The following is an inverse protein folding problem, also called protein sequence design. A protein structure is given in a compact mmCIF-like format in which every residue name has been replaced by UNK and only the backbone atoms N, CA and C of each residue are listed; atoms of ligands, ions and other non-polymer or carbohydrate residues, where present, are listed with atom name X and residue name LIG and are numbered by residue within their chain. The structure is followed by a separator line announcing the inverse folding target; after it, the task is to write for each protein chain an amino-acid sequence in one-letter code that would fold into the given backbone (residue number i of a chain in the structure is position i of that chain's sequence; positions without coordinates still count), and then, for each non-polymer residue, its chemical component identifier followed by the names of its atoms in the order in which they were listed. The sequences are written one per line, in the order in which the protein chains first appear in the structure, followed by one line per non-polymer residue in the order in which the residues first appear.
data_IF_365883117823
#
_entry.id   IF_365883117823
#
_cell.length_a   1.000
_cell.length_b   1.000
_cell.length_c   1.000
_cell.angle_alpha   90.00
_cell.angle_beta   90.00
_cell.angle_gamma   90.00
#
_symmetry.space_group_name_H-M   'P 1'
#
loop_
_entity.id
_entity.type
_entity.pdbx_description
1 polymer ?
#
# COMPACT_ATOMS: atom_id res chain seq x y z
N UNK A 1 -11.60 -8.15 16.05
CA UNK A 1 -12.21 -8.58 15.07
C UNK A 1 -11.32 -8.00 13.58
N UNK A 2 -10.89 -8.91 13.08
CA UNK A 2 -10.49 -9.03 11.56
C UNK A 2 -11.65 -7.80 10.26
N UNK A 3 -10.86 -6.90 10.00
CA UNK A 3 -11.61 -5.92 8.97
C UNK A 3 -12.27 -6.62 7.59
N UNK A 4 -11.45 -7.94 7.12
CA UNK A 4 -12.09 -8.67 5.90
C UNK A 4 -11.57 -10.00 6.34
N UNK A 5 -12.63 -10.90 5.96
CA UNK A 5 -12.35 -12.74 5.96
C UNK A 5 -11.72 -13.24 4.62
N UNK A 6 -10.95 -12.31 4.11
CA UNK A 6 -10.34 -12.49 3.22
C UNK A 6 -8.71 -12.03 3.28
N UNK A 7 -8.73 -11.39 4.27
CA UNK A 7 -7.28 -10.84 4.67
C UNK A 7 -6.63 -11.94 5.96
N UNK A 8 -5.42 -12.14 5.79
CA UNK A 8 -4.95 -13.11 6.45
C UNK A 8 -4.10 -12.56 7.72
N UNK A 9 -4.20 -11.21 7.39
CA UNK A 9 -3.74 -10.01 8.39
C UNK A 9 -4.67 -9.32 9.02
N UNK A 10 -4.54 -8.42 10.14
CA UNK A 10 -5.20 -7.41 10.60
C UNK A 10 -4.68 -6.19 10.02
N UNK A 11 -4.90 -5.01 9.98
CA UNK A 11 -4.39 -4.15 9.01
C UNK A 11 -5.54 -2.65 9.35
N UNK A 12 -4.56 -1.27 9.62
CA UNK A 12 -5.60 -0.05 10.25
C UNK A 12 -6.37 -0.04 8.88
N UNK A 13 -5.38 0.33 7.98
CA UNK A 13 -5.94 0.70 6.49
C UNK A 13 -5.87 -0.46 5.41
N UNK A 14 -6.80 -1.01 4.96
CA UNK A 14 -6.94 -1.76 3.91
C UNK A 14 -7.37 -1.31 2.80
N UNK A 15 -6.73 -1.07 1.16
CA UNK A 15 -7.11 -0.44 -0.05
C UNK A 15 -7.06 -1.33 -1.04
N UNK A 16 -8.12 -1.73 -1.36
CA UNK A 16 -8.36 -3.07 -2.45
C UNK A 16 -9.47 -2.30 -3.05
N UNK A 17 -9.33 -2.66 -4.64
CA UNK A 17 -10.20 -3.16 -5.45
C UNK A 17 -11.57 -4.22 -5.72
N UNK A 18 -12.34 -3.72 -5.26
CA UNK A 18 -13.67 -5.49 -5.51
C UNK A 18 -14.16 -5.50 -7.05
N UNK A 19 -13.91 -7.02 -7.13
CA UNK A 19 -14.62 -7.35 -8.67
C UNK A 19 -16.01 -7.52 -8.49
N UNK A 20 -16.66 -6.62 -8.02
CA UNK A 20 -18.44 -6.65 -8.58
C UNK A 20 -19.04 -5.72 -9.33
N UNK A 21 -17.69 -5.19 -10.36
CA UNK A 21 -18.31 -4.25 -11.30
C UNK A 21 -19.53 -2.91 -10.98
N UNK A 22 -19.28 -2.73 -9.34
CA UNK A 22 -19.52 -1.27 -9.08
C UNK A 22 -19.07 -0.10 -8.91
N UNK A 23 -17.78 -0.70 -8.74
CA UNK A 23 -16.85 0.30 -8.75
C UNK A 23 -16.03 1.03 -10.10
N UNK A 24 -15.73 2.35 -9.90
CA UNK A 24 -15.43 2.94 -11.29
C UNK A 24 -13.58 2.55 -11.23
N UNK A 25 -13.05 2.21 -12.12
CA UNK A 25 -11.96 2.30 -12.83
C UNK A 25 -10.84 3.27 -12.73
N UNK A 26 -9.99 2.89 -11.42
CA UNK A 26 -9.09 4.25 -11.62
C UNK A 26 -7.84 4.12 -10.40
N UNK A 27 -7.18 5.25 -9.95
CA UNK A 27 -6.17 4.75 -9.00
C UNK A 27 -7.18 5.31 -7.90
N UNK A 28 -7.02 4.81 -6.71
CA UNK A 28 -7.47 5.08 -5.07
C UNK A 28 -6.41 5.97 -4.61
N UNK A 29 -6.78 6.61 -3.58
CA UNK A 29 -6.10 7.44 -2.86
C UNK A 29 -6.49 7.51 -1.58
N UNK A 30 -5.44 7.31 -0.31
CA UNK A 30 -5.29 8.01 0.72
C UNK A 30 -4.58 9.14 1.23
N UNK A 31 -5.16 10.13 1.92
CA UNK A 31 -4.68 11.55 2.35
C UNK A 31 -4.64 11.39 4.01
N UNK A 32 -3.68 11.52 4.81
CA UNK A 32 -3.39 12.10 5.97
C UNK A 32 -2.81 13.43 6.21
N UNK A 33 -2.87 14.15 6.41
CA UNK A 33 -2.61 15.58 6.54
C UNK A 33 -2.95 15.76 8.39
N UNK A 34 -1.42 15.94 9.00
CA UNK A 34 -1.36 16.07 10.65
C UNK A 34 -2.64 14.67 11.16
N UNK A 35 -2.79 14.73 12.66
CA UNK A 35 -3.61 13.94 12.90
C UNK A 35 -2.71 12.40 13.56
N UNK A 36 -3.52 11.88 13.99
CA UNK A 36 -2.90 10.23 14.77
C UNK A 36 -4.07 9.47 14.38
N UNK A 37 -3.29 8.05 13.76
CA UNK A 37 -3.43 6.80 13.75
C UNK A 37 -2.70 5.70 14.66
N UNK A 38 -3.70 4.69 15.80
CA UNK A 38 -2.96 4.10 16.21
C UNK A 38 -3.68 2.61 15.88
N UNK A 39 -2.45 1.59 14.92
CA UNK A 39 -2.49 0.27 15.06
C UNK A 39 -2.53 -0.43 16.04
N UNK A 40 -3.38 -1.25 16.40
CA UNK A 40 -3.54 -2.37 17.71
C UNK A 40 -2.96 -3.69 17.22
N UNK A 41 -2.92 -4.07 15.80
CA UNK A 41 -2.96 -5.35 15.36
C UNK A 41 -2.29 -5.23 13.96
N UNK A 42 -1.45 -5.70 13.81
CA UNK A 42 -1.12 -6.21 12.01
C UNK A 42 -0.56 -5.32 11.64
N UNK A 43 -0.37 -5.03 9.72
CA UNK A 43 -0.23 -3.84 9.17
C UNK A 43 -0.78 -3.08 9.85
N UNK A 44 0.37 -1.57 8.87
CA UNK A 44 -0.49 -0.27 8.87
C UNK A 44 -1.69 -0.21 7.77
N UNK A 45 -0.61 -0.57 6.69
CA UNK A 45 -1.67 -0.08 5.36
C UNK A 45 -1.35 -1.89 4.73
N UNK A 46 -2.33 -2.17 4.36
CA UNK A 46 -1.98 -2.94 3.59
C UNK A 46 -2.68 -2.97 1.57
N UNK A 47 -2.54 -3.19 0.59
CA UNK A 47 -2.62 -3.03 -0.65
C UNK A 47 -2.68 -4.00 -1.44
N UNK A 48 -3.88 -4.43 -2.10
CA UNK A 48 -3.32 -5.83 -3.35
C UNK A 48 -4.81 -5.28 -4.22
N UNK A 49 -4.46 -6.07 -4.97
CA UNK A 49 -5.42 -6.07 -6.21
C UNK A 49 -5.69 -4.47 -6.69
N UNK A 50 -5.37 -3.26 -6.44
CA UNK A 50 -5.54 -1.84 -6.86
C UNK A 50 -4.12 -1.13 -7.23
N UNK A 51 -3.92 -0.18 -7.65
CA UNK A 51 -3.29 1.04 -8.06
C UNK A 51 -3.92 2.08 -6.98
N UNK A 52 -3.11 3.08 -6.43
CA UNK A 52 -3.26 3.56 -5.10
C UNK A 52 -1.85 4.56 -4.51
N UNK A 53 -2.23 5.70 -4.08
CA UNK A 53 -1.89 6.99 -4.50
C UNK A 53 -1.83 6.95 -2.46
N UNK A 54 -1.23 6.60 -1.75
CA UNK A 54 -0.98 7.54 -0.34
C UNK A 54 -0.14 8.42 0.09
N UNK A 55 -0.95 9.71 0.21
CA UNK A 55 0.00 11.15 0.90
C UNK A 55 0.22 10.97 2.11
N UNK A 56 1.26 10.89 2.93
CA UNK A 56 1.15 11.33 4.25
C UNK A 56 2.27 12.94 4.96
N UNK A 57 1.33 13.61 5.47
CA UNK A 57 2.44 14.91 6.03
C UNK A 57 2.21 15.45 7.29
N UNK A 58 2.97 15.03 8.09
CA UNK A 58 2.66 15.21 9.68
C UNK A 58 1.87 15.05 10.27
N UNK A 59 1.70 13.16 10.03
CA UNK A 59 0.68 12.48 10.76
C UNK A 59 1.76 11.79 12.08
N UNK A 60 1.00 11.70 13.01
CA UNK A 60 1.47 10.55 13.92
C UNK A 60 1.07 9.27 13.44
N UNK A 61 2.13 8.26 13.52
CA UNK A 61 1.12 7.08 12.89
C UNK A 61 1.72 6.19 13.99
N UNK A 62 1.48 4.88 14.66
CA UNK A 62 2.07 4.21 15.65
C UNK A 62 1.31 2.58 15.06
N UNK A 63 2.13 2.00 14.68
CA UNK A 63 1.86 0.34 14.84
C UNK A 63 2.35 -0.12 16.21
N UNK A 64 1.57 -1.14 17.03
CA UNK A 64 1.60 -1.36 18.13
C UNK A 64 2.27 -2.88 18.36
N UNK A 65 1.76 -3.24 16.87
CA UNK A 65 2.33 -4.88 16.67
C UNK A 65 3.28 -5.10 15.69
N UNK A 66 4.56 -5.49 17.18
CA UNK A 66 5.77 -6.09 16.21
C UNK A 66 6.19 -6.86 15.61
N UNK A 67 4.75 -7.60 14.81
CA UNK A 67 5.20 -8.36 13.85
C UNK A 67 4.62 -7.63 12.86
N UNK A 68 3.85 -6.75 12.67
CA UNK A 68 2.84 -6.32 11.79
C UNK A 68 3.83 -5.02 11.09
N UNK A 69 3.63 -5.04 9.52
CA UNK A 69 4.57 -4.21 8.93
C UNK A 69 4.12 -2.64 9.03
N UNK A 70 4.59 -1.82 8.30
CA UNK A 70 4.22 -0.39 8.44
C UNK A 70 3.11 -0.36 7.04
N UNK A 71 3.53 -0.91 5.52
CA UNK A 71 3.28 -1.53 4.47
C UNK A 71 3.60 -2.78 3.74
N UNK A 72 2.53 -3.24 3.63
CA UNK A 72 2.74 -4.60 2.54
C UNK A 72 1.37 -4.12 0.93
N UNK A 73 2.19 -4.12 0.28
CA UNK A 73 2.05 -4.59 -0.97
C UNK A 73 1.61 -6.10 -1.25
N UNK A 74 0.94 -6.66 -1.95
CA UNK A 74 1.18 -8.18 -2.14
C UNK A 74 -0.28 -8.50 -2.58
N UNK A 75 -0.07 -9.56 -3.37
CA UNK A 75 -1.50 -10.53 -3.97
C UNK A 75 -2.39 -11.09 -2.53
N UNK A 76 -3.68 -11.55 -2.62
CA UNK A 76 -4.28 -11.60 -1.91
C UNK A 76 -5.62 -12.50 -2.38
N UNK A 77 -6.69 -12.53 -1.72
CA UNK A 77 -7.71 -13.37 -2.17
C UNK A 77 -8.74 -12.54 -3.07
N UNK A 78 -8.15 -11.63 -3.58
CA UNK A 78 -8.98 -10.41 -4.59
C UNK A 78 -8.24 -10.14 -5.88
N UNK A 79 -8.71 -10.67 -7.06
CA UNK A 79 -8.17 -10.04 -8.19
C UNK A 79 -7.72 -11.25 -8.89
N UNK A 80 -7.15 -11.37 -10.45
CA UNK A 80 -6.20 -12.54 -11.05
C UNK A 80 -5.10 -12.73 -10.15
N UNK A 81 -4.56 -14.35 -9.78
CA UNK A 81 -3.40 -14.60 -9.53
C UNK A 81 -2.55 -14.23 -10.63
N UNK A 82 -1.53 -13.39 -9.92
CA UNK A 82 -0.16 -13.35 -10.48
C UNK A 82 -0.21 -11.81 -11.41
N UNK A 83 -1.20 -10.97 -11.05
CA UNK A 83 -1.67 -9.73 -11.02
C UNK A 83 -2.31 -9.25 -10.40
N UNK A 84 -2.61 -9.86 -8.84
CA UNK A 84 -3.11 -8.80 -8.38
C UNK A 84 -2.81 -8.65 -6.75
N UNK A 85 -1.47 -8.00 -7.17
CA UNK A 85 -0.41 -7.24 -6.12
C UNK A 85 -1.28 -5.56 -5.95
N UNK A 86 -0.52 -5.28 -5.18
CA UNK A 86 -0.99 -3.90 -4.41
C UNK A 86 0.30 -2.47 -5.81
N UNK A 87 -0.22 -1.71 -6.63
CA UNK A 87 0.76 -0.67 -6.84
C UNK A 87 0.78 0.34 -6.46
N UNK A 88 1.72 0.37 -5.49
CA UNK A 88 1.46 1.62 -4.65
C UNK A 88 2.64 2.80 -5.46
N UNK A 89 1.86 4.13 -4.62
CA UNK A 89 2.96 5.27 -5.08
C UNK A 89 2.65 6.19 -3.16
N UNK A 90 3.77 6.32 -2.38
CA UNK A 90 3.27 6.80 -1.47
C UNK A 90 4.46 8.35 -1.26
N UNK A 91 3.47 8.85 -0.98
CA UNK A 91 4.29 10.94 -1.01
C UNK A 91 4.66 11.00 0.43
N UNK A 92 5.72 11.26 1.32
CA UNK A 92 5.70 11.47 2.54
C UNK A 92 6.57 12.70 2.39
N UNK A 93 5.89 14.01 2.98
CA UNK A 93 5.83 15.52 3.46
C UNK A 93 6.40 15.75 4.96
N UNK A 94 7.40 16.28 5.47
CA UNK A 94 7.83 15.88 6.82
C UNK A 94 6.98 15.03 7.82
N UNK A 95 7.11 13.61 7.45
CA UNK A 95 6.95 12.86 7.97
C UNK A 95 7.68 11.41 7.98
N UNK A 96 7.46 11.15 9.73
CA UNK A 96 8.03 10.42 10.27
C UNK A 96 7.20 8.81 10.32
N UNK A 97 8.15 7.70 9.54
CA UNK A 97 7.37 6.86 9.64
C UNK A 97 8.51 5.42 9.78
N UNK A 98 7.84 4.58 10.72
CA UNK A 98 8.44 3.62 11.80
C UNK A 98 7.98 2.49 11.18
N UNK A 99 8.83 1.43 10.76
CA UNK A 99 8.51 -0.11 10.71
C UNK A 99 8.72 -0.48 9.67
N UNK A 100 8.99 -1.90 9.14
CA UNK A 100 9.12 -2.52 7.50
C UNK A 100 8.13 -2.15 6.54
N UNK A 101 8.58 -2.36 4.86
CA UNK A 101 7.88 -2.38 3.92
C UNK A 101 8.52 -3.51 3.60
N UNK A 102 6.61 -4.26 3.03
CA UNK A 102 6.91 -5.42 2.40
C UNK A 102 6.38 -5.44 0.60
N UNK A 103 7.05 -5.78 -0.20
CA UNK A 103 6.50 -5.63 -1.50
C UNK A 103 6.82 -6.86 -2.31
N UNK A 104 5.56 -7.90 -2.73
CA UNK A 104 5.89 -8.93 -3.12
C UNK A 104 6.12 -9.18 -5.29
N UNK A 105 6.00 -9.96 -5.48
CA UNK A 105 6.44 -10.15 -6.56
C UNK A 105 5.71 -9.78 -7.57
N UNK A 106 4.22 -9.58 -7.81
CA UNK A 106 3.48 -8.90 -8.46
C UNK A 106 3.66 -7.37 -8.23
N UNK A 107 3.57 -7.02 -6.95
CA UNK A 107 3.78 -5.91 -6.59
C UNK A 107 4.76 -4.86 -6.86
N UNK A 108 4.70 -3.06 -6.55
CA UNK A 108 5.43 -2.55 -6.43
C UNK A 108 5.35 -1.31 -5.48
N UNK A 109 6.00 -0.45 -5.49
CA UNK A 109 6.52 0.46 -4.12
C UNK A 109 7.19 1.82 -5.29
N UNK A 110 6.57 3.35 -5.51
CA UNK A 110 7.67 4.09 -5.65
C UNK A 110 7.26 4.38 -4.07
N UNK A 111 8.07 5.07 -3.37
CA UNK A 111 8.36 5.91 -2.17
C UNK A 111 8.93 7.16 -2.63
N UNK A 112 8.47 7.97 -2.66
CA UNK A 112 8.97 9.33 -2.04
C UNK A 112 9.13 10.07 -0.60
N UNK A 113 10.19 10.33 -0.08
CA UNK A 113 10.29 10.81 0.94
C UNK A 113 11.07 12.36 0.55
N UNK A 114 10.11 13.80 1.37
CA UNK A 114 10.57 14.93 1.08
C UNK A 114 10.25 15.86 2.00
N UNK A 115 11.06 16.94 2.29
CA UNK A 115 11.06 18.02 3.41
C UNK A 115 11.25 17.45 4.75
N UNK A 116 12.54 16.89 5.10
CA UNK A 116 12.93 16.53 6.23
C UNK A 116 12.46 15.29 6.66
N UNK A 117 11.41 14.38 6.05
CA UNK A 117 10.54 13.24 6.59
C UNK A 117 12.01 12.10 6.88
N UNK A 118 11.47 10.98 7.44
CA UNK A 118 12.18 10.30 8.21
C UNK A 118 11.91 8.90 8.11
N UNK A 119 12.76 7.76 7.24
CA UNK A 119 11.94 6.77 7.14
C UNK A 119 12.93 5.36 8.62
N UNK A 120 12.42 4.54 9.30
CA UNK A 120 13.19 3.87 9.74
C UNK A 120 12.68 2.91 10.14
N UNK A 121 13.33 1.93 8.84
CA UNK A 121 12.88 0.39 8.67
C UNK A 121 13.55 -0.15 7.72
N UNK A 122 13.30 -1.01 7.36
CA UNK A 122 13.96 -2.16 6.15
C UNK A 122 12.74 -2.21 4.96
N UNK A 123 13.17 -2.67 4.21
CA UNK A 123 12.39 -2.74 2.77
C UNK A 123 12.85 -4.32 2.19
N UNK A 124 11.56 -5.37 2.35
CA UNK A 124 11.98 -6.61 1.93
C UNK A 124 13.08 -7.37 2.13
N UNK A 125 12.90 -7.16 4.30
CA UNK A 125 14.12 -7.73 4.46
C UNK A 125 15.11 -9.21 4.30
N UNK A 126 13.97 -10.11 3.72
CA UNK A 126 14.29 -11.36 3.61
C UNK A 126 15.32 -11.59 2.05
N UNK A 127 15.46 -10.11 0.98
CA UNK A 127 15.62 -10.42 0.19
C UNK A 127 14.86 -9.97 -0.87
N UNK A 128 15.19 -9.41 -2.44
CA UNK A 128 14.44 -9.05 -3.70
C UNK A 128 13.22 -9.69 -3.92
N UNK A 129 12.20 -9.00 -3.90
CA UNK A 129 10.79 -9.22 -4.50
C UNK A 129 10.12 -7.79 -4.86
N UNK A 130 9.36 -8.14 -5.54
CA UNK A 130 8.96 -6.55 -6.28
C UNK A 130 9.35 -5.42 -6.70
N UNK A 131 8.63 -4.52 -7.65
CA UNK A 131 9.72 -3.35 -8.34
C UNK A 131 9.53 -2.31 -6.83
N UNK A 132 10.77 -2.11 -6.44
CA UNK A 132 10.73 -0.46 -5.53
C UNK A 132 11.65 0.23 -5.85
N UNK A 133 10.91 1.76 -6.07
CA UNK A 133 11.99 2.36 -6.14
C UNK A 133 11.57 3.68 -4.66
N UNK A 134 12.78 4.19 -4.43
CA UNK A 134 13.01 5.30 -3.37
C UNK A 134 13.74 5.88 -3.74
N UNK A 135 12.95 7.26 -3.49
CA UNK A 135 13.21 8.85 -3.74
C UNK A 135 13.46 9.59 -2.18
N UNK A 136 14.98 9.93 -2.04
CA UNK A 136 15.03 10.84 -0.71
C UNK A 136 15.50 12.01 -1.54
N UNK A 137 14.68 13.09 -0.83
CA UNK A 137 14.91 14.46 -1.43
C UNK A 137 14.53 15.26 -0.02
N UNK A 138 14.65 16.56 -0.48
CA UNK A 138 14.72 17.60 1.04
C UNK A 138 15.43 17.50 1.82
N UNK A 139 16.60 17.05 1.83
CA UNK A 139 16.62 16.32 3.28
C UNK A 139 15.84 15.37 4.14
N UNK A 140 15.39 14.63 3.47
CA UNK A 140 14.97 12.88 3.62
C UNK A 140 16.01 11.98 4.16
N UNK A 141 15.37 11.35 5.09
CA UNK A 141 16.95 10.52 5.82
C UNK A 141 16.09 8.99 6.02
N UNK A 142 16.65 7.65 5.20
CA UNK A 142 16.43 6.72 5.66
C UNK A 142 17.57 6.04 6.68
N UNK A 143 17.22 5.81 7.62
CA UNK A 143 17.97 4.37 8.57
C UNK A 143 17.66 3.21 8.31
N UNK A 144 18.64 2.40 8.02
CA UNK A 144 18.11 1.11 8.19
C UNK A 144 18.19 0.17 9.47
N UNK A 145 16.62 -0.36 9.59
CA UNK A 145 16.96 -2.10 10.51
C UNK A 145 17.55 -2.72 10.56
N UNK A 146 17.36 -3.23 8.98
CA UNK A 146 17.95 -4.61 8.70
C UNK A 146 18.48 -4.49 6.90
N UNK A 147 19.09 -5.53 6.60
CA UNK A 147 19.59 -5.42 5.11
C UNK A 147 18.44 -5.40 4.70
N UNK A 148 18.04 -4.58 3.10
CA UNK A 148 17.19 -3.80 2.59
C UNK A 148 17.33 -4.07 1.17
N UNK A 149 16.63 -4.06 0.22
CA UNK A 149 16.27 -4.78 -0.66
C UNK A 149 15.60 -4.09 -2.13
N UNK A 150 15.28 -3.13 -2.67
CA UNK A 150 15.30 -2.16 -3.33
C UNK A 150 15.81 -2.63 -5.69
N UNK A 151 14.78 -1.95 -5.78
CA UNK A 151 15.20 -2.00 -7.32
C UNK A 151 15.99 -0.60 -8.01
N UNK A 152 15.28 0.17 -7.72
CA UNK A 152 16.10 1.89 -8.01
C UNK A 152 16.28 2.91 -6.75
N UNK A 153 16.63 3.79 -6.75
CA UNK A 153 17.27 4.63 -6.06
C UNK A 153 17.79 5.96 -5.99
N UNK A 154 16.68 7.00 -5.71
CA UNK A 154 17.33 8.20 -6.25
C UNK A 154 17.33 9.30 -4.41
N UNK A 155 18.60 9.57 -4.53
CA UNK A 155 19.30 9.91 -2.90
C UNK A 155 20.15 11.01 -2.99
N UNK A 156 20.79 12.03 -2.04
CA UNK A 156 21.81 12.69 -1.57
C UNK A 156 22.97 11.64 -1.37
N UNK A 157 23.71 11.84 -0.99
CA UNK A 157 25.11 11.20 -0.08
C UNK A 157 25.13 11.13 0.81
N UNK A 158 24.49 11.63 1.81
CA UNK A 158 24.05 11.56 3.48
C UNK A 158 22.68 11.00 3.84
N UNK A 159 22.35 10.90 2.81
CA UNK A 159 20.72 10.62 2.72
C UNK A 159 20.24 9.58 3.36
N UNK A 160 20.89 8.14 3.61
CA UNK A 160 21.37 6.97 3.80
C UNK A 160 22.07 6.78 5.24
N UNK A 161 21.73 6.05 5.84
CA UNK A 161 22.20 5.72 7.35
C UNK A 161 21.56 4.24 7.48
N UNK A 162 22.70 3.65 7.07
CA UNK A 162 23.11 2.02 6.51
C UNK A 162 22.92 1.12 8.59
N UNK A 163 23.49 2.06 9.40
CA UNK A 163 23.45 1.54 10.54
C UNK A 163 23.66 0.15 10.62
N UNK A 164 24.69 -0.15 9.94
CA UNK A 164 25.51 -1.72 10.52
C UNK A 164 24.86 -2.37 9.39
N UNK A 165 23.74 -2.18 8.61
CA UNK A 165 23.04 -2.98 7.56
C UNK A 165 23.35 -3.09 6.34
N UNK A 166 22.98 -3.97 5.48
CA UNK A 166 23.38 -3.54 3.65
C UNK A 166 21.90 -3.25 3.45
N UNK A 167 22.19 -1.89 2.27
CA UNK A 167 21.12 -2.03 1.45
C UNK A 167 21.37 -2.50 -0.16
N UNK A 168 20.77 -3.18 -0.77
CA UNK A 168 21.09 -3.79 -2.09
C UNK A 168 19.90 -2.83 -2.93
N UNK A 169 20.73 -2.41 -4.12
CA UNK A 169 19.89 -1.76 -4.97
C UNK A 169 20.30 -2.33 -6.23
N UNK A 170 18.93 -3.06 -6.46
CA UNK A 170 18.97 -4.10 -7.91
C UNK A 170 20.18 -5.05 -8.03
N UNK A 171 20.29 -5.59 -6.51
CA UNK A 171 21.57 -6.94 -6.17
C UNK A 171 22.41 -6.17 -6.02
N UNK A 172 22.51 -4.63 -6.47
CA UNK A 172 24.07 -4.60 -6.09
C UNK A 172 24.16 -3.74 -4.08
N UNK A 173 25.05 -3.47 -3.71
CA UNK A 173 25.44 -3.57 -2.41
C UNK A 173 25.78 -1.73 -2.56
N UNK A 174 24.82 -0.48 -1.99
CA UNK A 174 25.00 0.31 -2.01
C UNK A 174 26.33 1.04 -0.93
N UNK A 175 26.75 1.95 -1.70
CA UNK A 175 28.24 2.83 -0.83
C UNK A 175 27.73 3.61 0.17
N UNK A 176 28.04 3.63 1.07
CA UNK A 176 27.55 4.90 2.21
C UNK A 176 28.35 5.77 1.72
N UNK A 177 27.24 7.07 1.83
CA UNK A 177 28.29 8.46 1.35
C UNK A 177 28.04 9.12 -0.21
N UNK A 178 27.13 7.91 -0.55
CA UNK A 178 27.02 8.32 -2.43
C UNK A 178 25.86 8.55 -2.91
N UNK A 179 25.70 9.76 -3.66
CA UNK A 179 24.48 9.89 -4.07
C UNK A 179 24.40 9.02 -5.53
N UNK A 180 22.92 9.30 -5.81
CA UNK A 180 21.79 8.10 -6.41
C UNK A 180 21.29 8.70 -7.29
N UNK A 181 20.93 8.19 -8.90
CA UNK A 181 19.95 8.63 -9.64
C UNK A 181 19.23 7.22 -10.26
N UNK A 182 18.23 7.29 -9.64
CA UNK A 182 17.19 6.07 -10.45
C UNK A 182 16.23 6.57 -11.01
N UNK A 183 15.10 5.47 -11.23
CA UNK A 183 13.91 5.91 -12.43
C UNK A 183 12.78 5.37 -11.29
N UNK A 184 11.55 6.01 -11.53
CA UNK A 184 10.61 5.48 -10.66
C UNK A 184 9.90 4.32 -11.86
N UNK A 185 8.84 3.53 -10.73
CA UNK A 185 8.13 2.97 -11.90
C UNK A 185 6.81 3.19 -12.21
N UNK A 186 6.72 3.16 -13.67
CA UNK A 186 5.65 3.16 -14.62
C UNK A 186 3.92 2.96 -14.09
N UNK A 187 3.19 3.54 -13.27
CA UNK A 187 2.10 2.86 -12.11
C UNK A 187 0.96 2.70 -13.45
N UNK A 188 0.68 1.65 -13.68
CA UNK A 188 -0.57 1.24 -15.24
C UNK A 188 -1.37 1.26 -14.20
N UNK A 189 -2.61 1.37 -14.69
CA UNK A 189 -3.71 1.15 -14.02
C UNK A 189 -4.49 0.18 -14.54
N UNK A 190 -4.66 -1.69 -13.63
CA UNK A 190 -5.11 -3.00 -13.96
C UNK A 190 -6.75 -2.35 -14.42
N UNK A 191 -6.59 -1.79 -15.70
CA UNK A 191 -8.58 -2.27 -16.19
C UNK A 191 -8.35 -3.65 -16.42
N UNK A 192 -9.08 -4.58 -15.97
CA UNK A 192 -9.35 -5.31 -16.17
C UNK A 192 -10.20 -5.55 -17.97
N UNK A 193 -9.57 -5.22 -18.55
CA UNK A 193 -10.42 -5.53 -19.90
C UNK A 193 -10.92 -6.72 -20.47
N UNK A 194 -12.39 -6.63 -19.26
CA UNK A 194 -13.42 -7.72 -20.05
C UNK A 194 -13.67 -7.24 -21.31
N UNK A 195 -12.96 -8.35 -22.56
CA UNK A 195 -13.22 -8.57 -23.74
C UNK A 195 -14.96 -9.15 -23.96
N UNK A 196 -15.41 -8.20 -24.97
CA UNK A 196 -16.54 -8.45 -24.90
C UNK A 196 -17.36 -9.59 -25.61
N UNK A 197 -18.05 -10.04 -24.78
CA UNK A 197 -18.82 -11.54 -25.37
C UNK A 197 -19.89 -12.08 -23.79
N UNK A 198 -20.08 -11.17 -23.12
CA UNK A 198 -21.67 -12.07 -22.52
C UNK A 198 -22.43 -10.63 -22.28
N UNK A 199 -23.78 -10.71 -22.70
CA UNK A 199 -25.22 -9.58 -22.37
C UNK A 199 -25.51 -10.16 -21.03
N UNK A 200 -25.05 -8.93 -19.98
CA UNK A 200 -25.94 -8.86 -19.24
C UNK A 200 -27.51 -9.53 -18.99
N UNK A 201 -27.40 -10.42 -18.08
CA UNK A 201 -28.98 -11.14 -17.43
C UNK A 201 -29.77 -9.77 -17.61
N UNK A 202 -31.46 -10.38 -18.58
CA UNK A 202 -32.48 -8.80 -18.59
C UNK A 202 -32.23 -8.39 -17.16
N UNK A 203 -32.37 -7.06 -16.86
CA UNK A 203 -33.56 -6.38 -15.78
C UNK A 203 -34.57 -7.34 -15.57
N UNK A 204 -35.29 -7.60 -14.69
CA UNK A 204 -36.32 -8.29 -14.49
C UNK A 204 -37.53 -7.40 -14.11
N UNK A 205 -38.34 -7.13 -15.16
CA UNK A 205 -39.55 -5.77 -15.67
C UNK A 205 -40.30 -5.56 -14.42
N UNK A 206 -40.34 -4.12 -14.66
CA UNK A 206 -41.55 -3.64 -14.05
C UNK A 206 -42.99 -4.45 -14.55
N UNK A 207 -43.54 -4.72 -13.93
CA UNK A 207 -45.33 -5.32 -14.28
C UNK A 207 -45.51 -6.17 -13.11
N UNK A 208 -46.78 -5.64 -11.96
CA UNK A 208 -47.54 -6.57 -11.63
C UNK A 208 -47.58 -6.24 -10.02
N UNK A 209 -49.08 -6.27 -9.09
CA UNK A 209 -49.52 -6.20 -8.13
C UNK A 209 -49.42 -7.46 -7.31
N UNK A 210 -48.35 -7.80 -6.06
CA UNK A 210 -49.13 -8.66 -5.06
C UNK A 210 -48.37 -8.58 -3.90
N UNK A 211 -49.53 -8.24 -3.39
CA UNK A 211 -49.47 -7.69 -1.72
C UNK A 211 -49.21 -9.10 -0.70
N UNK A 212 -47.74 -8.69 -0.34
CA UNK A 212 -47.29 -9.56 0.46
C UNK A 212 -45.97 -8.63 1.77
N UNK A 213 -47.04 -8.81 2.84
CA UNK A 213 -46.03 -8.48 4.03
C UNK A 213 -44.25 -8.42 4.29
N UNK A 214 -44.09 -7.32 4.25
CA UNK A 214 -42.86 -6.78 5.33
C UNK A 214 -42.98 -6.64 6.54
N UNK A 215 -42.19 -8.07 7.11
CA UNK A 215 -41.97 -7.21 8.52
C UNK A 215 -40.79 -6.23 8.76
N UNK A 216 -41.56 -5.50 9.74
CA UNK A 216 -40.44 -4.40 10.26
C UNK A 216 -39.37 -4.78 10.83
N UNK A 217 -38.33 -3.87 10.15
CA UNK A 217 -37.07 -3.72 10.57
C UNK A 217 -36.61 -3.14 11.86
N UNK A 218 -35.89 -3.96 12.79
CA UNK A 218 -35.77 -3.81 14.23
C UNK A 218 -35.23 -2.69 14.60
N UNK A 219 -35.76 -1.70 15.33
CA UNK A 219 -35.27 -0.62 15.75
C UNK A 219 -33.85 -0.53 16.05
N UNK A 220 -33.10 0.73 15.61
CA UNK A 220 -32.22 1.47 15.71
C UNK A 220 -31.67 1.66 17.24
N UNK A 221 -30.39 1.30 17.95
CA UNK A 221 -30.50 1.09 19.29
C UNK A 221 -30.25 2.68 20.02
N UNK A 222 -30.80 3.32 21.17
CA UNK A 222 -30.66 4.56 21.22
C UNK A 222 -29.65 4.44 22.36
N UNK A 223 -28.19 5.69 22.18
CA UNK A 223 -27.36 5.61 23.13
C UNK A 223 -27.24 5.66 24.29
#
# INVERSE_FOLDING_TARGET
KKNSDKSSYYQAVMIYQSMSGDAAEGTSSFTMNGGTLTNQNGDVFFVNNTATDISLSNATITNNDTEGVFLRAAAAGWGSEGSNGGQVTMNAKQQTINGDMVVDDVSHLNLYLSDSSVFNGAINSTGQAGEVYVDLSGGAKWTLTADSYITSLTCDADSIDLNGHTLYVNGKAYTAGTASTGEAIAVVSTGSGHGGGSTPPDKPGEGGSGSSDRGTPPEKPNN
#
